data_IF_496088390841
#
_entry.id   IF_496088390841
#
_cell.length_a   1.000
_cell.length_b   1.000
_cell.length_c   1.000
_cell.angle_alpha   90.00
_cell.angle_beta   90.00
_cell.angle_gamma   90.00
#
_symmetry.space_group_name_H-M   'P 1'
#
loop_
_entity.id
_entity.type
_entity.pdbx_description
1 polymer ?
#
# COMPACT_ATOMS: atom_id res chain seq x y z
N UNK A 1 32.77 32.48 36.07
CA UNK A 1 31.34 33.26 35.09
C UNK A 1 31.98 33.25 33.24
N UNK A 2 31.55 32.21 32.63
CA UNK A 2 30.01 31.85 32.20
C UNK A 2 30.09 30.58 31.37
N UNK A 3 28.97 29.70 32.18
CA UNK A 3 28.49 28.49 30.51
C UNK A 3 28.37 29.26 29.63
N UNK A 4 28.81 28.19 28.80
CA UNK A 4 27.29 27.83 27.20
C UNK A 4 28.25 26.94 27.12
N UNK A 5 27.20 26.08 27.51
CA UNK A 5 26.85 24.56 26.77
C UNK A 5 26.26 24.83 25.27
N UNK A 6 27.73 24.10 24.19
CA UNK A 6 27.14 24.19 22.75
C UNK A 6 25.86 23.02 22.79
N UNK A 7 24.68 23.06 22.81
CA UNK A 7 23.95 22.46 22.35
C UNK A 7 24.05 21.78 21.10
N UNK A 8 24.56 20.85 20.83
CA UNK A 8 24.51 19.67 19.17
C UNK A 8 23.49 19.25 19.48
N UNK A 9 22.42 19.92 19.23
CA UNK A 9 21.49 18.76 19.04
C UNK A 9 21.41 17.89 17.87
N UNK A 10 21.37 16.62 17.90
CA UNK A 10 21.22 15.57 16.92
C UNK A 10 19.83 15.59 16.81
N UNK A 11 19.58 16.12 15.30
CA UNK A 11 18.23 15.69 14.65
C UNK A 11 18.85 14.88 13.89
N UNK A 12 18.60 12.98 14.83
CA UNK A 12 17.97 11.72 14.13
C UNK A 12 16.92 11.98 13.61
N UNK A 13 16.56 12.54 12.40
CA UNK A 13 15.37 12.43 11.49
C UNK A 13 15.21 10.82 11.09
N UNK A 14 15.02 9.90 11.74
CA UNK A 14 15.10 8.64 11.31
C UNK A 14 13.79 8.41 10.04
N UNK A 15 14.42 8.78 8.58
CA UNK A 15 13.12 8.53 7.61
C UNK A 15 12.90 6.96 7.81
N UNK A 16 12.04 6.65 8.53
CA UNK A 16 11.46 5.34 8.62
C UNK A 16 9.96 5.85 8.26
N UNK A 17 9.81 4.77 7.00
CA UNK A 17 8.36 5.41 5.98
C UNK A 17 7.70 4.40 6.86
N UNK A 18 7.22 4.88 8.02
CA UNK A 18 6.30 4.51 9.30
C UNK A 18 5.11 4.57 8.53
N UNK A 19 4.24 3.24 8.76
CA UNK A 19 3.06 2.91 8.43
C UNK A 19 2.21 3.68 8.75
N UNK A 20 1.32 4.07 8.03
CA UNK A 20 0.15 4.91 8.76
C UNK A 20 -0.60 4.10 10.06
N UNK A 21 -0.50 4.75 10.89
CA UNK A 21 -0.78 4.55 12.00
C UNK A 21 -2.52 4.41 11.86
N UNK A 22 -3.65 4.83 10.96
CA UNK A 22 -4.47 4.04 10.43
C UNK A 22 -4.67 2.86 9.65
N UNK A 23 -3.27 2.33 9.43
CA UNK A 23 -3.42 0.83 9.55
C UNK A 23 -3.01 -0.10 10.25
N UNK A 24 -2.00 0.25 10.82
CA UNK A 24 -1.81 -0.59 12.20
C UNK A 24 -3.34 -0.88 12.96
N UNK A 25 -3.94 0.50 12.98
CA UNK A 25 -4.98 0.23 14.17
C UNK A 25 -6.25 -0.86 13.17
N UNK A 26 -5.80 -0.62 12.25
CA UNK A 26 -6.71 -1.29 11.01
C UNK A 26 -6.49 -3.28 11.48
N UNK A 27 -5.72 -2.96 11.39
CA UNK A 27 -4.83 -4.96 11.38
C UNK A 27 -5.00 -5.39 12.58
N UNK A 28 -4.32 -4.47 13.83
CA UNK A 28 -4.76 -4.74 14.92
C UNK A 28 -6.49 -5.11 15.39
N UNK A 29 -7.55 -4.37 14.51
CA UNK A 29 -8.59 -5.20 14.87
C UNK A 29 -9.22 -5.87 13.92
N UNK A 30 -7.97 -6.70 13.01
CA UNK A 30 -8.01 -7.74 12.48
C UNK A 30 -8.54 -9.17 12.83
N UNK A 31 -9.66 -9.52 12.56
CA UNK A 31 -9.82 -11.08 13.57
C UNK A 31 -9.79 -12.02 12.47
N UNK A 32 -10.08 -13.01 12.35
CA UNK A 32 -10.45 -14.58 12.14
C UNK A 32 -12.05 -13.93 11.30
N UNK A 33 -13.13 -13.10 12.43
CA UNK A 33 -14.11 -12.85 11.81
C UNK A 33 -13.99 -12.05 11.34
N UNK A 34 -13.35 -10.83 11.00
CA UNK A 34 -13.02 -9.66 10.14
C UNK A 34 -12.96 -10.46 8.92
N UNK A 35 -11.98 -11.39 8.43
CA UNK A 35 -11.52 -11.96 7.59
C UNK A 35 -12.24 -12.78 6.83
N UNK A 36 -13.21 -13.62 7.19
CA UNK A 36 -14.10 -14.69 6.80
C UNK A 36 -15.61 -13.99 6.14
N UNK A 37 -15.76 -12.49 6.88
CA UNK A 37 -17.06 -11.73 6.52
C UNK A 37 -16.46 -10.99 4.86
N UNK A 38 -15.56 -10.77 4.88
CA UNK A 38 -14.73 -9.93 3.84
C UNK A 38 -15.26 -10.31 2.66
N UNK A 39 -16.41 -9.63 2.05
CA UNK A 39 -16.13 -9.82 0.49
C UNK A 39 -15.38 -9.56 -0.71
N UNK A 40 -14.76 -10.76 -1.34
CA UNK A 40 -13.83 -10.22 -2.20
C UNK A 40 -14.26 -9.23 -3.19
N UNK A 41 -15.73 -9.36 -3.80
CA UNK A 41 -15.75 -8.26 -4.72
C UNK A 41 -16.49 -6.97 -4.42
N UNK A 42 -15.91 -7.20 -2.87
CA UNK A 42 -16.08 -5.29 -2.19
C UNK A 42 -14.49 -4.59 -2.46
N UNK A 43 -13.61 -5.67 -2.38
CA UNK A 43 -12.07 -4.99 -2.01
C UNK A 43 -11.67 -3.90 -3.17
N UNK A 44 -10.63 -3.22 -2.82
CA UNK A 44 -10.56 -2.30 -3.94
C UNK A 44 -9.26 -2.09 -3.47
N UNK A 45 -8.11 -1.72 -4.29
CA UNK A 45 -6.87 -0.66 -4.25
C UNK A 45 -7.00 0.52 -5.02
N UNK A 46 -6.15 1.34 -4.77
CA UNK A 46 -5.69 2.51 -5.40
C UNK A 46 -4.60 2.50 -5.13
N UNK A 47 -4.22 3.10 -6.57
CA UNK A 47 -2.77 3.50 -6.67
C UNK A 47 -2.23 4.94 -7.14
N UNK A 48 -1.38 5.72 -6.32
CA UNK A 48 -1.69 7.31 -7.16
C UNK A 48 -0.46 7.24 -7.42
N UNK A 49 0.01 7.47 -8.85
CA UNK A 49 1.54 7.85 -9.07
C UNK A 49 1.89 9.28 -9.83
N UNK A 50 2.81 9.91 -9.19
CA UNK A 50 3.02 10.66 -10.11
C UNK A 50 3.26 11.08 -11.48
N UNK A 51 3.11 11.57 -12.55
CA UNK A 51 3.07 11.92 -13.73
C UNK A 51 4.79 12.27 -13.72
N UNK A 52 5.42 11.47 -14.92
CA UNK A 52 4.89 10.86 -16.47
C UNK A 52 4.92 9.33 -15.88
N UNK A 53 5.16 8.93 -14.80
CA UNK A 53 5.14 7.23 -14.39
C UNK A 53 4.00 6.64 -14.66
N UNK A 54 4.21 5.58 -15.43
CA UNK A 54 2.71 4.86 -15.48
C UNK A 54 2.90 3.05 -15.02
N UNK A 55 2.01 3.15 -14.51
CA UNK A 55 1.76 1.27 -13.69
C UNK A 55 1.57 0.20 -14.87
N UNK A 56 2.66 -0.98 -14.93
CA UNK A 56 2.74 -1.84 -15.11
C UNK A 56 1.22 -2.72 -14.72
N UNK A 57 0.53 -2.64 -15.43
CA UNK A 57 -1.00 -3.43 -14.73
C UNK A 57 -0.91 -5.21 -14.64
N UNK A 58 0.09 -5.82 -15.82
CA UNK A 58 0.42 -7.10 -15.14
C UNK A 58 1.17 -7.21 -13.87
N UNK A 59 1.87 -6.83 -13.19
CA UNK A 59 2.16 -6.96 -12.10
C UNK A 59 1.46 -6.02 -10.66
N UNK A 60 0.08 -5.73 -11.12
CA UNK A 60 -0.03 -5.15 -9.91
C UNK A 60 -1.15 -6.20 -8.76
N UNK A 61 -1.12 -6.71 -8.39
CA UNK A 61 -1.28 -7.95 -7.59
C UNK A 61 -1.54 -7.34 -5.91
N UNK A 62 -2.63 -7.74 -5.18
CA UNK A 62 -2.97 -7.68 -3.91
C UNK A 62 -2.28 -9.29 -3.11
N UNK A 63 -1.73 -9.09 -2.30
CA UNK A 63 -1.04 -10.06 -1.04
C UNK A 63 -1.87 -10.60 0.38
N UNK A 64 -1.88 -11.66 0.52
CA UNK A 64 -2.27 -11.57 2.13
C UNK A 64 -1.14 -12.60 2.52
N UNK A 65 -0.51 -11.84 3.77
CA UNK A 65 0.90 -12.70 4.61
C UNK A 65 -0.31 -12.86 5.80
N UNK A 66 -0.34 -14.38 6.38
CA UNK A 66 -0.39 -14.79 7.12
C UNK A 66 0.22 -15.37 7.84
N UNK A 67 1.30 -15.01 9.57
CA UNK A 67 1.85 -15.43 10.03
C UNK A 67 1.52 -15.87 11.54
N UNK A 68 2.16 -17.62 11.62
CA UNK A 68 1.25 -17.82 12.68
C UNK A 68 2.51 -19.29 13.41
N UNK A 69 2.06 -20.29 14.24
CA UNK A 69 2.78 -21.03 14.59
C UNK A 69 2.93 -22.41 13.99
N UNK A 70 2.59 -22.12 12.72
CA UNK A 70 2.39 -23.00 11.40
C UNK A 70 3.34 -22.19 10.52
N UNK A 71 4.23 -21.30 10.93
CA UNK A 71 4.70 -20.69 9.56
C UNK A 71 4.27 -19.79 9.13
N UNK A 72 5.13 -18.86 7.67
CA UNK A 72 4.44 -17.88 6.99
C UNK A 72 4.12 -18.54 5.94
N UNK A 73 2.72 -17.71 5.64
CA UNK A 73 1.62 -18.37 4.86
C UNK A 73 1.84 -17.23 3.75
N UNK A 74 1.45 -17.27 2.29
CA UNK A 74 1.41 -15.69 1.27
C UNK A 74 0.64 -16.37 0.32
N UNK A 75 -0.81 -15.51 0.18
CA UNK A 75 -1.71 -15.92 -1.22
C UNK A 75 -1.80 -14.38 -2.26
N UNK A 76 -1.77 -14.86 -2.81
CA UNK A 76 -1.74 -13.94 -4.05
C UNK A 76 -2.87 -13.57 -5.23
N UNK A 77 -3.22 -12.49 -5.15
CA UNK A 77 -4.75 -12.24 -6.10
C UNK A 77 -4.03 -11.33 -7.24
N UNK A 78 -4.20 -11.53 -8.67
CA UNK A 78 -4.76 -10.87 -9.65
C UNK A 78 -5.64 -9.44 -9.32
N UNK A 79 -5.14 -8.42 -9.91
CA UNK A 79 -5.99 -7.19 -9.55
C UNK A 79 -6.63 -7.07 -11.69
N UNK A 80 -7.38 -6.34 -11.46
CA UNK A 80 -8.44 -5.77 -12.33
C UNK A 80 -8.39 -4.24 -12.12
N UNK A 81 -8.12 -3.66 -13.16
CA UNK A 81 -8.06 -2.11 -13.60
C UNK A 81 -9.79 -1.90 -13.63
N UNK A 82 -10.25 -1.15 -12.93
CA UNK A 82 -11.68 -0.77 -12.49
C UNK A 82 -12.05 0.91 -13.02
N UNK A 83 -11.13 1.33 -12.96
CA UNK A 83 -10.66 3.27 -13.16
C UNK A 83 -10.17 3.80 -13.32
N UNK A 84 -9.79 4.83 -13.97
CA UNK A 84 -8.25 5.61 -14.30
C UNK A 84 -9.02 6.64 -14.38
N UNK A 85 -8.32 7.78 -14.07
CA UNK A 85 -8.32 9.41 -14.09
C UNK A 85 -7.00 9.85 -13.72
N UNK A 86 -6.71 11.29 -14.17
CA UNK A 86 -5.76 12.03 -14.22
C UNK A 86 -6.47 13.10 -13.05
N UNK A 87 -5.41 13.20 -12.25
CA UNK A 87 -5.32 14.33 -11.27
C UNK A 87 -3.91 15.55 -11.84
N UNK A 88 -5.11 16.58 -12.18
CA UNK A 88 -4.22 18.37 -12.75
C UNK A 88 -3.09 18.41 -11.46
N UNK A 89 -2.16 18.56 -12.11
CA UNK A 89 -0.40 19.64 -11.41
C UNK A 89 -1.34 20.62 -10.38
N UNK A 90 -1.08 20.91 -9.60
CA UNK A 90 -1.84 21.97 -8.74
C UNK A 90 -0.40 22.71 -8.28
N UNK A 91 -0.30 23.96 -9.02
CA UNK A 91 0.01 25.00 -8.58
C UNK A 91 -0.04 26.38 -7.24
N UNK A 92 0.68 25.89 -6.08
CA UNK A 92 0.46 26.87 -5.38
C UNK A 92 1.16 27.97 -5.09
N UNK A 93 1.37 28.98 -4.30
CA UNK A 93 2.16 29.70 -4.20
C UNK A 93 3.28 29.71 -3.39
N UNK A 94 3.01 28.30 -2.65
CA UNK A 94 4.42 27.97 -1.73
C UNK A 94 5.30 26.65 -2.01
N UNK A 95 4.36 26.14 -2.94
CA UNK A 95 4.58 24.43 -3.33
C UNK A 95 3.79 24.19 -4.60
N UNK A 96 4.21 23.29 -5.51
CA UNK A 96 3.90 22.68 -6.74
C UNK A 96 3.41 21.52 -6.31
N UNK A 97 2.77 20.59 -6.91
CA UNK A 97 2.47 18.93 -6.64
C UNK A 97 2.31 18.32 -8.64
N UNK A 98 2.79 17.81 -8.88
CA UNK A 98 2.86 17.15 -10.64
C UNK A 98 1.93 17.04 -10.78
N UNK A 99 1.34 16.61 -11.78
CA UNK A 99 0.13 15.95 -12.18
C UNK A 99 0.43 14.44 -11.72
N UNK A 100 -0.74 13.92 -11.43
CA UNK A 100 -1.28 12.44 -11.04
C UNK A 100 -2.05 11.44 -11.57
N UNK A 101 -1.71 10.09 -11.96
CA UNK A 101 -2.63 9.29 -12.21
C UNK A 101 -3.44 8.33 -11.05
N UNK A 102 -4.34 8.16 -10.64
CA UNK A 102 -5.07 7.53 -10.22
C UNK A 102 -5.30 6.34 -11.16
N UNK A 103 -4.64 5.11 -10.25
CA UNK A 103 -5.56 4.18 -10.71
C UNK A 103 -6.08 3.12 -9.63
N UNK A 104 -8.00 2.72 -9.75
CA UNK A 104 -8.80 1.95 -9.08
C UNK A 104 -8.71 0.43 -9.68
N UNK A 105 -8.33 -0.49 -8.73
CA UNK A 105 -8.31 -1.85 -9.09
C UNK A 105 -9.00 -2.37 -7.94
N UNK A 106 -9.78 -3.54 -8.48
CA UNK A 106 -10.72 -5.20 -7.97
C UNK A 106 -9.97 -6.11 -7.96
N UNK A 107 -10.34 -6.92 -7.32
CA UNK A 107 -9.83 -8.04 -7.42
C UNK A 107 -10.81 -9.04 -8.99
N UNK A 108 -9.91 -9.58 -9.38
CA UNK A 108 -10.05 -10.24 -10.84
C UNK A 108 -11.32 -11.27 -10.20
N UNK A 109 -12.42 -12.29 -11.21
CA UNK A 109 -13.17 -13.31 -11.61
C UNK A 109 -12.85 -14.44 -10.61
N UNK A 110 -11.35 -14.48 -11.30
CA UNK A 110 -10.89 -15.91 -10.58
C UNK A 110 -10.46 -15.30 -9.38
N UNK A 111 -9.69 -14.50 -8.72
CA UNK A 111 -9.17 -13.75 -7.42
C UNK A 111 -10.23 -13.71 -6.67
N UNK A 112 -11.57 -13.25 -6.75
CA UNK A 112 -12.51 -13.28 -5.83
C UNK A 112 -13.04 -14.63 -5.44
N UNK A 113 -13.18 -15.95 -6.58
CA UNK A 113 -13.00 -17.17 -6.00
C UNK A 113 -11.65 -17.76 -5.54
N UNK A 114 -10.66 -17.54 -5.81
CA UNK A 114 -9.59 -17.84 -4.96
C UNK A 114 -9.42 -17.33 -3.59
N UNK A 115 -9.96 -16.14 -3.40
CA UNK A 115 -9.84 -15.84 -1.98
C UNK A 115 -11.02 -16.17 -1.47
N UNK A 116 -12.16 -16.63 -1.48
CA UNK A 116 -13.20 -17.75 -0.81
C UNK A 116 -12.62 -18.95 -0.42
N UNK A 117 -11.85 -19.23 -1.62
CA UNK A 117 -11.02 -20.92 -1.31
C UNK A 117 -10.35 -20.64 0.26
N UNK A 118 -9.39 -19.32 -0.33
CA UNK A 118 -8.53 -19.39 0.63
C UNK A 118 -9.19 -19.06 2.37
N UNK A 119 -10.48 -18.33 2.21
CA UNK A 119 -10.89 -18.19 3.75
C UNK A 119 -11.29 -19.56 3.94
N UNK A 120 -11.78 -20.31 3.33
CA UNK A 120 -12.20 -21.63 3.75
C UNK A 120 -10.78 -22.56 4.06
N UNK A 121 -9.78 -22.22 3.58
CA UNK A 121 -8.83 -23.22 3.50
C UNK A 121 -8.57 -22.76 5.17
N UNK A 122 -8.50 -22.04 5.42
CA UNK A 122 -7.21 -21.16 6.69
C UNK A 122 -8.13 -20.61 7.86
N UNK A 123 -9.50 -20.57 7.55
CA UNK A 123 -10.68 -20.07 9.13
C UNK A 123 -10.08 -20.42 10.02
N UNK A 124 -9.93 -21.65 10.23
CA UNK A 124 -9.32 -22.30 11.26
C UNK A 124 -8.37 -21.90 12.22
N UNK A 125 -7.16 -21.54 11.48
CA UNK A 125 -6.22 -21.40 11.20
C UNK A 125 -5.89 -20.06 11.51
N UNK A 126 -6.59 -18.96 11.13
CA UNK A 126 -6.38 -17.83 10.79
C UNK A 126 -6.36 -16.93 12.60
N UNK A 127 -5.01 -17.06 12.95
CA UNK A 127 -4.71 -16.68 14.35
C UNK A 127 -2.84 -16.43 14.34
N UNK A 128 -2.89 -15.68 14.52
CA UNK A 128 -1.35 -14.98 14.48
C UNK A 128 -1.71 -13.38 13.64
N UNK A 129 -0.27 -12.77 13.24
CA UNK A 129 -0.49 -11.87 12.70
C UNK A 129 -0.83 -11.63 11.13
N UNK A 130 -1.49 -11.36 10.34
CA UNK A 130 -2.31 -10.66 9.03
C UNK A 130 -1.54 -9.31 9.06
N UNK A 131 -1.05 -9.27 7.34
CA UNK A 131 -1.02 -8.39 6.78
C UNK A 131 -1.18 -8.60 5.42
N UNK A 132 -2.10 -7.16 4.54
CA UNK A 132 -2.10 -6.89 2.92
C UNK A 132 -1.30 -5.84 2.51
N UNK A 133 -0.57 -6.40 1.50
CA UNK A 133 0.50 -5.81 0.71
C UNK A 133 -0.27 -5.52 -0.81
N UNK A 134 0.03 -4.49 -1.27
CA UNK A 134 -0.25 -4.37 -2.86
C UNK A 134 1.16 -4.42 -3.58
N UNK A 135 1.77 -5.51 -4.74
CA UNK A 135 2.58 -5.25 -5.36
C UNK A 135 2.31 -4.28 -6.65
N UNK A 136 3.23 -3.86 -6.96
CA UNK A 136 3.07 -2.66 -8.13
C UNK A 136 4.57 -2.50 -8.67
N UNK A 137 4.29 -2.72 -10.39
CA UNK A 137 5.62 -2.26 -10.92
C UNK A 137 5.31 -0.98 -11.78
N UNK A 138 6.06 -0.45 -12.14
CA UNK A 138 6.42 0.55 -13.51
C UNK A 138 6.51 -0.20 -15.05
N UNK A 139 5.76 0.58 -15.82
CA UNK A 139 5.95 0.41 -17.45
C UNK A 139 7.57 0.58 -17.96
N UNK A 140 7.64 1.81 -16.91
CA UNK A 140 9.11 2.46 -17.45
C UNK A 140 9.96 2.37 -15.75
N UNK A 141 11.12 1.87 -15.09
CA UNK A 141 11.65 1.90 -14.23
C UNK A 141 11.98 3.49 -14.25
N UNK A 142 11.77 4.28 -12.85
CA UNK A 142 12.22 5.34 -12.68
C UNK A 142 14.16 4.82 -12.30
N UNK A 143 15.06 5.86 -12.79
CA UNK A 143 15.88 6.06 -13.39
C UNK A 143 16.70 6.78 -12.30
N UNK A 144 18.35 6.78 -12.02
CA UNK A 144 19.09 7.75 -10.93
C UNK A 144 18.69 8.87 -11.03
N UNK A 145 18.03 9.63 -10.27
CA UNK A 145 17.68 11.34 -9.99
C UNK A 145 16.28 11.33 -10.42
N UNK A 146 15.25 10.41 -10.80
CA UNK A 146 13.82 10.67 -11.33
C UNK A 146 13.68 10.36 -10.03
N UNK A 147 12.56 11.17 -9.33
CA UNK A 147 11.54 11.03 -8.04
C UNK A 147 10.15 10.51 -8.93
N UNK A 148 9.51 9.34 -8.24
CA UNK A 148 8.06 9.28 -8.29
C UNK A 148 7.78 9.13 -6.61
N UNK A 149 6.49 9.60 -6.60
CA UNK A 149 5.46 9.64 -5.31
C UNK A 149 4.71 8.79 -5.83
N UNK A 150 4.51 8.10 -4.69
CA UNK A 150 3.18 6.84 -4.81
C UNK A 150 2.68 7.07 -3.55
N UNK A 151 1.32 6.73 -3.53
CA UNK A 151 0.32 6.02 -2.76
C UNK A 151 -0.18 4.88 -3.05
N UNK A 152 -0.59 4.62 -2.03
CA UNK A 152 -1.51 2.79 -1.90
C UNK A 152 -2.24 3.35 -1.18
N UNK A 153 -3.54 2.72 -1.43
CA UNK A 153 -4.67 2.33 0.11
C UNK A 153 -5.40 1.13 -1.02
N UNK A 154 -5.69 1.05 0.16
CA UNK A 154 -7.14 -0.55 -0.11
C UNK A 154 -7.86 -0.15 0.90
N UNK A 155 -9.44 -1.10 0.46
CA UNK A 155 -10.09 -0.91 0.78
C UNK A 155 -10.75 -2.50 1.00
N UNK A 156 -10.96 -3.29 1.81
CA UNK A 156 -11.40 -4.21 2.40
C UNK A 156 -13.37 -4.98 2.83
N UNK A 157 -13.30 -3.25 2.75
CA UNK A 157 -14.96 -3.25 3.02
C UNK A 157 -15.38 -2.33 2.72
N UNK A 158 -16.95 -2.28 1.69
CA UNK A 158 -16.98 -0.85 1.21
C UNK A 158 -17.57 0.10 2.59
N UNK A 159 -18.37 -0.13 3.53
CA UNK A 159 -18.44 0.34 4.55
C UNK A 159 -17.83 1.00 5.40
N UNK A 160 -16.21 0.01 5.39
CA UNK A 160 -15.34 1.02 5.96
C UNK A 160 -14.14 2.07 5.06
N UNK A 161 -14.04 1.90 3.89
CA UNK A 161 -14.00 2.54 2.93
C UNK A 161 -12.30 2.64 2.64
N UNK A 162 -11.80 3.71 2.13
CA UNK A 162 -9.97 3.63 1.89
C UNK A 162 -9.14 3.58 3.13
N UNK A 163 -8.52 2.58 3.42
CA UNK A 163 -6.94 2.59 4.56
C UNK A 163 -5.93 3.09 3.28
N UNK A 164 -4.60 3.94 3.92
CA UNK A 164 -3.65 4.30 3.39
C UNK A 164 -2.44 3.21 3.70
N UNK A 165 -1.72 1.96 3.02
CA UNK A 165 -1.25 1.09 3.09
C UNK A 165 0.17 1.73 2.64
N UNK A 166 0.55 2.90 1.89
CA UNK A 166 1.56 3.81 1.44
C UNK A 166 1.19 5.46 1.41
N UNK A 167 1.74 5.99 1.93
CA UNK A 167 1.76 7.75 2.09
C UNK A 167 2.48 8.19 1.33
N UNK A 168 1.92 8.91 0.20
CA UNK A 168 3.20 10.02 -0.11
C UNK A 168 4.67 9.36 -0.34
N UNK A 169 4.93 8.14 -0.55
CA UNK A 169 6.49 7.79 -0.65
C UNK A 169 6.91 8.12 -2.01
N UNK A 170 8.06 8.69 -1.57
CA UNK A 170 9.16 8.96 -2.69
C UNK A 170 9.77 7.57 -3.19
N UNK A 171 9.88 7.27 -4.35
CA UNK A 171 10.69 6.33 -4.51
C UNK A 171 11.98 6.89 -5.42
N UNK A 172 12.90 7.11 -4.84
CA UNK A 172 14.46 7.26 -5.24
C UNK A 172 15.03 5.82 -5.80
N UNK A 173 15.37 5.62 -7.18
CA UNK A 173 16.24 4.75 -7.49
C UNK A 173 17.45 5.10 -7.02
N UNK A 174 18.46 5.30 -6.20
CA UNK A 174 19.72 5.34 -5.58
C UNK A 174 20.34 4.27 -5.17
N UNK A 175 21.56 4.03 -5.53
CA UNK A 175 22.53 3.12 -5.51
C UNK A 175 21.81 2.07 -3.95
N UNK A 176 22.40 1.31 -4.39
CA UNK A 176 22.49 -0.32 -4.24
C UNK A 176 24.08 0.13 -3.49
N UNK A 177 23.89 -0.53 -2.15
CA UNK A 177 25.26 -0.46 -1.33
C UNK A 177 25.72 -1.71 -1.26
#
# INVERSE_FOLDING_TARGET
MKNVYLFILVLLLSSCSSIPISTMLKFRSFSEQSFVALNGSEIRSKIIVSQPFTLDLEKIKLSLTLDNDKGVRNFTYPLDLDMQKTIAAQDGFFTSTPAKTEYTFKLSELAVKNFKETQNLISDQFKGETSFSIAAGFNEEPTEGQLVTLSILLQLDEEDGYFTLIDNADIDVGNED
#
